data_IF_828212265128
#
_entry.id   IF_828212265128
#
_cell.length_a   1.000
_cell.length_b   1.000
_cell.length_c   1.000
_cell.angle_alpha   90.00
_cell.angle_beta   90.00
_cell.angle_gamma   90.00
#
_symmetry.space_group_name_H-M   'P 1'
#
loop_
_entity.id
_entity.type
_entity.pdbx_description
1 polymer ?
#
# COMPACT_ATOMS: atom_id res chain seq x y z
N UNK A 1 -12.93 13.24 -33.14
CA UNK A 1 -14.14 13.24 -32.59
C UNK A 1 -13.29 13.68 -30.89
N UNK A 2 -13.87 14.86 -30.61
CA UNK A 2 -14.17 15.37 -29.09
C UNK A 2 -14.33 14.90 -28.25
N UNK A 3 -13.67 14.67 -26.90
CA UNK A 3 -13.92 13.70 -26.00
C UNK A 3 -15.28 14.93 -24.99
N UNK A 4 -16.26 14.26 -24.72
CA UNK A 4 -17.10 15.24 -24.15
C UNK A 4 -16.65 15.38 -22.83
N UNK A 5 -16.44 17.13 -22.70
CA UNK A 5 -15.79 18.03 -21.93
C UNK A 5 -17.17 17.47 -20.54
N UNK A 6 -16.76 16.71 -19.73
CA UNK A 6 -17.74 16.38 -18.86
C UNK A 6 -17.32 17.05 -17.47
N UNK A 7 -18.19 18.33 -16.88
CA UNK A 7 -17.77 19.07 -15.54
C UNK A 7 -17.45 17.90 -14.42
N UNK A 8 -16.66 17.68 -13.38
CA UNK A 8 -16.35 16.66 -12.60
C UNK A 8 -17.49 17.22 -11.47
N UNK A 9 -18.67 16.04 -10.98
CA UNK A 9 -19.69 16.49 -9.47
C UNK A 9 -18.99 17.08 -8.95
N UNK A 10 -20.07 18.05 -7.61
CA UNK A 10 -19.70 18.50 -6.96
C UNK A 10 -18.49 17.90 -5.83
N UNK A 11 -18.62 16.87 -5.42
CA UNK A 11 -18.44 15.95 -4.95
C UNK A 11 -16.75 15.19 -5.52
N UNK A 12 -16.25 15.46 -6.61
CA UNK A 12 -15.17 15.22 -6.97
C UNK A 12 -14.72 16.50 -7.45
N UNK A 13 -14.66 17.36 -7.12
CA UNK A 13 -14.10 18.87 -7.17
C UNK A 13 -13.52 18.94 -6.04
N UNK A 14 -14.11 18.59 -4.90
CA UNK A 14 -13.35 18.67 -3.20
C UNK A 14 -13.01 17.83 -2.90
N UNK A 15 -12.75 16.14 -3.69
CA UNK A 15 -11.56 15.74 -3.69
C UNK A 15 -10.31 15.91 -4.76
N UNK A 16 -10.63 16.28 -5.62
CA UNK A 16 -9.51 17.32 -6.76
C UNK A 16 -8.93 17.86 -5.83
N UNK A 17 -9.96 19.10 -5.12
CA UNK A 17 -8.83 19.80 -4.26
C UNK A 17 -8.12 19.61 -3.20
N UNK A 18 -8.93 18.76 -2.62
CA UNK A 18 -7.98 17.86 -1.11
C UNK A 18 -7.18 17.68 -2.01
N UNK A 19 -6.77 16.75 -3.00
CA UNK A 19 -5.56 16.40 -3.51
C UNK A 19 -4.64 17.25 -3.76
N UNK A 20 -4.93 17.79 -4.17
CA UNK A 20 -4.28 19.29 -4.33
C UNK A 20 -3.34 20.16 -3.53
N UNK A 21 -4.35 20.26 -2.58
CA UNK A 21 -3.82 21.21 -1.54
C UNK A 21 -2.84 20.48 -0.84
N UNK A 22 -2.81 18.75 -0.81
CA UNK A 22 -1.90 17.38 0.05
C UNK A 22 -0.62 17.90 -0.77
N UNK A 23 -0.72 17.81 -2.20
CA UNK A 23 0.46 17.76 -3.08
C UNK A 23 0.95 18.66 -2.99
N UNK A 24 0.58 20.25 -2.67
CA UNK A 24 1.42 21.46 -2.25
C UNK A 24 1.72 21.65 -0.97
N UNK A 25 1.18 20.97 -0.44
CA UNK A 25 2.08 20.54 0.69
C UNK A 25 3.22 19.89 1.31
N UNK A 26 3.23 18.69 0.23
CA UNK A 26 4.76 17.81 0.12
C UNK A 26 5.54 18.19 -1.07
N UNK A 27 5.21 19.48 -1.62
CA UNK A 27 5.90 19.62 -2.30
C UNK A 27 6.47 20.75 -2.01
N UNK A 28 6.00 21.31 -1.07
CA UNK A 28 7.28 22.37 0.42
C UNK A 28 7.69 21.60 1.31
N UNK A 29 7.28 20.48 1.26
CA UNK A 29 8.19 19.17 2.58
C UNK A 29 9.36 19.20 2.11
N UNK A 30 9.65 18.71 0.49
CA UNK A 30 10.40 18.21 -0.46
C UNK A 30 11.62 19.78 -0.30
N UNK A 31 10.33 21.10 -1.02
CA UNK A 31 11.70 22.10 -0.63
C UNK A 31 12.62 22.67 0.29
N UNK A 32 11.92 22.02 1.56
CA UNK A 32 12.39 22.04 3.34
C UNK A 32 13.54 21.39 3.26
N UNK A 33 13.25 19.86 2.91
CA UNK A 33 14.51 19.18 2.78
C UNK A 33 15.64 19.29 2.07
N UNK A 34 15.20 19.87 0.99
CA UNK A 34 17.20 20.34 -0.16
C UNK A 34 17.49 21.87 0.71
N UNK A 35 16.72 22.67 1.61
CA UNK A 35 16.93 24.23 2.08
C UNK A 35 18.31 23.49 3.35
N UNK A 36 17.08 22.26 4.10
CA UNK A 36 18.33 21.76 5.09
C UNK A 36 19.38 21.11 4.83
N UNK A 37 19.16 20.73 3.59
CA UNK A 37 20.79 19.50 2.66
C UNK A 37 21.73 20.88 3.04
N UNK A 38 21.47 21.51 1.72
CA UNK A 38 22.24 23.07 1.71
C UNK A 38 22.87 23.76 2.72
N UNK A 39 22.05 23.78 3.91
CA UNK A 39 22.60 24.91 5.30
C UNK A 39 23.43 23.81 5.88
N UNK A 40 23.11 22.67 5.59
CA UNK A 40 24.21 21.25 6.39
C UNK A 40 23.75 21.03 7.84
N UNK A 41 22.44 20.98 7.65
CA UNK A 41 21.16 20.63 8.73
C UNK A 41 21.64 19.47 9.39
N UNK A 42 21.67 19.13 10.58
CA UNK A 42 21.95 17.71 11.10
C UNK A 42 20.87 16.60 10.85
N UNK A 43 21.85 15.20 10.20
CA UNK A 43 21.26 14.04 9.49
C UNK A 43 19.85 13.46 9.70
N UNK A 44 19.76 13.81 11.00
CA UNK A 44 18.85 13.04 12.05
C UNK A 44 17.23 13.99 11.70
N UNK A 45 17.69 14.92 11.53
CA UNK A 45 16.67 15.98 11.25
C UNK A 45 15.84 15.70 9.49
N UNK A 46 16.49 15.99 9.13
CA UNK A 46 17.09 15.64 7.34
C UNK A 46 16.15 14.28 7.16
N UNK A 47 16.28 13.20 8.24
CA UNK A 47 15.85 11.99 7.85
C UNK A 47 14.34 12.50 8.45
N UNK A 48 14.12 12.70 9.30
CA UNK A 48 12.29 13.01 9.90
C UNK A 48 11.96 13.93 8.82
N UNK A 49 12.05 14.59 8.30
CA UNK A 49 11.67 15.29 7.57
C UNK A 49 10.69 14.59 6.34
N UNK A 50 11.94 13.70 5.64
CA UNK A 50 11.76 12.76 4.95
C UNK A 50 11.04 11.71 5.11
N UNK A 51 10.98 11.02 6.40
CA UNK A 51 10.06 10.13 6.90
C UNK A 51 8.87 11.00 6.95
N UNK A 52 8.53 12.09 7.30
CA UNK A 52 7.40 13.09 7.38
C UNK A 52 6.29 13.31 5.83
N UNK A 53 7.56 13.50 4.98
CA UNK A 53 7.29 13.53 3.08
C UNK A 53 6.51 12.26 3.11
N UNK A 54 7.51 11.06 3.20
CA UNK A 54 6.97 9.99 2.75
C UNK A 54 5.72 9.46 3.60
N UNK A 55 5.14 9.48 4.71
CA UNK A 55 3.87 9.47 5.18
C UNK A 55 2.87 10.67 4.47
N UNK A 56 3.46 11.54 4.50
CA UNK A 56 1.95 12.42 3.30
C UNK A 56 1.93 11.95 2.20
N UNK A 57 2.81 11.43 1.48
CA UNK A 57 2.92 10.71 0.50
C UNK A 57 1.96 9.78 0.24
N UNK A 58 2.28 8.57 1.30
CA UNK A 58 1.31 7.38 1.50
C UNK A 58 -0.57 7.78 2.10
N UNK A 59 -0.26 9.40 2.67
CA UNK A 59 -1.53 9.44 2.79
C UNK A 59 -2.32 10.03 1.84
N UNK A 60 -1.72 10.86 0.81
CA UNK A 60 -2.58 10.48 -0.74
C UNK A 60 -2.63 9.61 -1.45
N UNK A 61 -1.47 8.79 -1.71
CA UNK A 61 -1.74 7.21 -1.82
C UNK A 61 -3.06 6.65 -1.84
N UNK A 62 -3.54 7.10 -0.05
CA UNK A 62 -4.63 5.70 0.01
C UNK A 62 -5.95 6.57 -0.57
N UNK A 63 -5.55 8.33 -0.02
CA UNK A 63 -7.07 8.80 -0.72
C UNK A 63 -7.31 8.71 -2.56
N UNK A 64 -6.19 8.40 -2.97
CA UNK A 64 -6.20 7.98 -4.78
C UNK A 64 -6.98 6.81 -4.74
N UNK A 65 -6.12 5.83 -3.99
CA UNK A 65 -7.11 4.11 -3.99
C UNK A 65 -8.02 4.72 -3.54
N UNK A 66 -8.84 4.94 -2.06
CA UNK A 66 -10.27 5.05 -2.30
C UNK A 66 -11.45 5.70 -2.88
N UNK A 67 -10.74 6.76 -4.07
CA UNK A 67 -10.95 7.49 -5.05
C UNK A 67 -11.18 6.37 -5.94
N UNK A 68 -10.57 5.61 -6.31
CA UNK A 68 -10.58 4.47 -7.51
C UNK A 68 -11.44 3.31 -6.63
N UNK A 69 -11.45 2.76 -5.95
CA UNK A 69 -12.53 2.08 -5.46
C UNK A 69 -13.72 2.51 -5.33
N UNK A 70 -14.10 3.48 -5.30
CA UNK A 70 -15.55 4.01 -4.93
C UNK A 70 -15.75 4.60 -6.66
N UNK A 71 -15.26 4.74 -7.34
CA UNK A 71 -15.76 5.63 -8.24
C UNK A 71 -15.99 4.00 -9.58
N UNK A 72 -14.00 3.23 -9.77
CA UNK A 72 -14.02 2.58 -10.93
C UNK A 72 -14.13 1.45 -10.64
N UNK A 73 -13.46 0.57 -9.40
CA UNK A 73 -13.94 -0.65 -9.16
C UNK A 73 -15.24 -0.69 -8.66
N UNK A 74 -16.21 -0.38 -7.61
CA UNK A 74 -17.55 -0.50 -7.89
C UNK A 74 -18.34 -0.36 -8.62
N UNK A 75 -17.97 1.21 -9.53
CA UNK A 75 -19.22 0.75 -10.51
C UNK A 75 -18.62 0.11 -12.06
N UNK A 76 -17.46 -0.75 -12.50
CA UNK A 76 -17.27 -2.00 -13.08
C UNK A 76 -17.59 -3.24 -12.67
N UNK A 77 -17.73 -3.88 -11.30
CA UNK A 77 -18.37 -4.53 -10.53
C UNK A 77 -19.80 -4.29 -11.02
N UNK A 78 -20.49 -3.55 -10.76
CA UNK A 78 -21.90 -3.33 -10.90
C UNK A 78 -21.93 -3.60 -12.37
N UNK A 79 -21.30 -2.98 -13.17
CA UNK A 79 -22.07 -3.21 -14.54
C UNK A 79 -21.23 -4.62 -15.08
N UNK A 80 -20.92 -5.38 -13.92
CA UNK A 80 -20.44 -6.89 -14.30
C UNK A 80 -19.22 -6.87 -15.35
N UNK A 81 -18.30 -5.86 -15.54
CA UNK A 81 -17.31 -5.97 -16.02
C UNK A 81 -16.19 -7.00 -15.31
N UNK A 82 -15.27 -7.45 -16.04
CA UNK A 82 -14.14 -8.94 -15.37
C UNK A 82 -13.12 -7.76 -15.37
N UNK A 83 -12.16 -8.42 -14.35
CA UNK A 83 -11.10 -7.65 -14.32
C UNK A 83 -10.58 -6.09 -13.18
N UNK A 84 -11.66 -5.78 -12.86
CA UNK A 84 -11.93 -4.55 -11.83
C UNK A 84 -10.77 -4.71 -10.70
N UNK A 85 -11.48 -6.12 -9.84
CA UNK A 85 -10.41 -6.28 -8.88
C UNK A 85 -9.02 -6.51 -9.06
N UNK A 86 -8.40 -7.17 -10.72
CA UNK A 86 -7.30 -7.23 -10.91
C UNK A 86 -6.63 -6.29 -10.91
N UNK A 87 -7.12 -5.36 -11.66
CA UNK A 87 -6.60 -3.81 -11.70
C UNK A 87 -6.55 -3.39 -10.54
N UNK A 88 -7.71 -3.10 -8.98
CA UNK A 88 -7.44 -2.81 -8.02
C UNK A 88 -6.18 -3.73 -7.22
N UNK A 89 -5.88 -4.88 -7.56
CA UNK A 89 -4.82 -5.82 -7.20
C UNK A 89 -3.53 -4.60 -7.53
N UNK A 90 -3.39 -5.12 -8.74
CA UNK A 90 -1.91 -4.50 -9.20
C UNK A 90 -1.34 -3.22 -8.28
N UNK A 91 -2.55 -2.51 -8.52
CA UNK A 91 -2.45 -0.90 -7.69
C UNK A 91 -2.06 -0.90 -6.35
N UNK A 92 -2.67 -1.98 -5.40
CA UNK A 92 -2.35 -2.38 -4.11
C UNK A 92 -0.73 -2.72 -3.93
N UNK A 93 -0.57 -3.92 -4.74
CA UNK A 93 0.79 -4.57 -4.76
C UNK A 93 1.99 -3.44 -4.84
N UNK A 94 1.54 -2.36 -6.01
CA UNK A 94 2.87 -1.22 -6.21
C UNK A 94 3.14 -0.09 -5.28
N UNK A 95 1.68 -0.03 -4.21
CA UNK A 95 1.18 1.28 -2.98
C UNK A 95 2.35 0.25 -1.85
N UNK A 96 2.20 -0.80 -1.60
CA UNK A 96 2.60 -1.75 -0.73
C UNK A 96 4.44 -1.72 -0.77
N UNK A 97 4.86 -1.60 -1.90
CA UNK A 97 6.72 -1.63 -2.26
C UNK A 97 6.94 -3.45 -2.26
N UNK A 98 5.57 -4.37 -2.97
CA UNK A 98 5.96 -5.37 -2.71
C UNK A 98 6.48 -6.05 -4.86
N UNK A 99 7.39 -6.49 -4.32
CA UNK A 99 7.82 -7.14 -6.05
C UNK A 99 7.01 -7.99 -6.53
N UNK A 100 6.42 -8.12 -7.46
CA UNK A 100 5.34 -9.63 -8.03
C UNK A 100 6.53 -10.60 -7.80
N UNK A 101 6.71 -11.59 -6.53
CA UNK A 101 6.92 -12.55 -7.05
C UNK A 101 6.14 -13.53 -7.91
N UNK A 102 6.68 -14.08 -8.68
CA UNK A 102 6.31 -14.97 -9.88
C UNK A 102 5.77 -16.74 -9.60
N UNK A 103 5.28 -16.27 -8.06
CA UNK A 103 5.22 -17.47 -7.80
C UNK A 103 3.59 -17.37 -7.30
N UNK A 104 3.12 -18.81 -7.74
CA UNK A 104 1.37 -18.77 -6.99
C UNK A 104 0.49 -18.77 -5.99
N UNK A 105 -0.45 -18.64 -6.13
CA UNK A 105 -1.52 -19.06 -4.99
C UNK A 105 -0.62 -19.99 -3.87
N UNK A 106 0.10 -19.92 -3.52
CA UNK A 106 0.97 -20.47 -2.37
C UNK A 106 -0.08 -20.98 -0.94
N UNK A 107 -0.64 -21.45 -0.99
CA UNK A 107 -1.37 -21.68 0.65
C UNK A 107 -0.76 -21.43 1.74
N UNK A 108 -1.54 -19.64 2.04
CA UNK A 108 -1.44 -19.41 3.07
C UNK A 108 -0.71 -19.93 4.18
N UNK A 109 -0.69 -21.47 4.86
CA UNK A 109 -0.30 -22.19 5.72
C UNK A 109 1.13 -22.63 5.28
N UNK A 110 1.58 -22.88 3.91
CA UNK A 110 3.03 -23.07 3.37
C UNK A 110 3.55 -21.99 3.82
N UNK A 111 3.09 -20.61 3.39
CA UNK A 111 3.84 -19.62 3.45
C UNK A 111 4.15 -19.24 4.87
N UNK A 112 3.22 -19.42 6.24
CA UNK A 112 3.20 -19.43 7.91
C UNK A 112 4.37 -20.50 8.17
N UNK A 113 4.26 -21.69 7.49
CA UNK A 113 5.21 -23.08 7.88
C UNK A 113 7.15 -22.04 7.39
N UNK A 114 6.90 -21.95 5.98
CA UNK A 114 8.37 -21.16 5.91
C UNK A 114 9.06 -20.29 6.66
N UNK A 115 8.04 -19.56 7.27
CA UNK A 115 8.03 -18.03 7.97
C UNK A 115 8.39 -18.57 9.47
N UNK A 116 7.98 -19.83 10.20
CA UNK A 116 7.99 -20.20 11.30
C UNK A 116 9.74 -21.11 11.55
N UNK A 117 10.16 -21.70 10.49
CA UNK A 117 11.29 -21.95 9.62
C UNK A 117 12.58 -20.92 9.72
N UNK A 118 12.36 -19.80 9.03
CA UNK A 118 13.22 -18.58 9.18
C UNK A 118 13.63 -18.08 10.56
N UNK A 119 11.92 -18.01 11.11
CA UNK A 119 12.55 -17.93 12.81
C UNK A 119 13.15 -18.91 13.82
N UNK A 120 12.76 -19.84 13.40
CA UNK A 120 13.75 -20.63 14.28
C UNK A 120 16.03 -20.35 13.53
N UNK A 121 15.68 -19.99 12.30
CA UNK A 121 16.81 -20.28 11.98
C UNK A 121 17.50 -18.79 12.86
N UNK A 122 16.86 -17.58 12.21
CA UNK A 122 17.41 -16.52 12.97
C UNK A 122 17.63 -16.48 14.88
N UNK A 123 16.82 -17.17 15.07
CA UNK A 123 17.10 -17.56 16.73
C UNK A 123 18.26 -18.34 17.05
N UNK A 124 18.39 -19.10 15.79
CA UNK A 124 19.93 -20.23 16.33
C UNK A 124 21.09 -19.35 15.80
N UNK A 125 21.05 -18.69 14.80
CA UNK A 125 22.05 -17.69 14.38
C UNK A 125 22.27 -16.45 15.70
N UNK A 126 21.80 -15.99 16.31
CA UNK A 126 21.88 -15.12 17.53
C UNK A 126 22.54 -16.08 18.61
N UNK A 127 21.81 -17.24 18.75
CA UNK A 127 22.60 -18.14 19.52
C UNK A 127 23.92 -18.94 19.38
N UNK A 128 24.03 -18.50 18.17
CA UNK A 128 25.53 -18.96 17.92
C UNK A 128 26.70 -17.52 17.57
N UNK A 129 26.17 -16.41 17.91
CA UNK A 129 27.12 -15.73 17.61
C UNK A 129 26.86 -15.09 15.91
N UNK A 130 26.41 -15.28 15.33
CA UNK A 130 26.62 -14.77 13.95
C UNK A 130 26.57 -13.48 14.13
N UNK A 131 27.14 -12.74 12.66
CA UNK A 131 27.17 -11.56 12.40
C UNK A 131 26.11 -10.57 12.10
N UNK A 132 25.70 -9.31 13.11
CA UNK A 132 24.55 -8.60 12.64
C UNK A 132 23.88 -8.47 11.52
N UNK A 133 24.76 -8.38 10.35
CA UNK A 133 24.32 -8.12 9.01
C UNK A 133 23.43 -9.00 8.38
N UNK A 134 24.03 -10.60 8.69
CA UNK A 134 23.43 -11.62 8.14
C UNK A 134 22.19 -12.10 9.18
N UNK A 135 21.95 -11.51 9.61
CA UNK A 135 20.94 -11.92 10.89
C UNK A 135 19.70 -11.03 10.15
N UNK A 136 19.83 -9.36 10.34
CA UNK A 136 19.10 -9.15 9.61
C UNK A 136 18.53 -9.16 8.13
N UNK A 137 19.47 -9.67 7.48
CA UNK A 137 19.43 -9.83 6.02
C UNK A 137 18.56 -11.56 6.11
N UNK A 138 18.49 -11.85 7.29
CA UNK A 138 17.41 -12.82 7.61
C UNK A 138 16.27 -12.66 7.85
N UNK A 139 15.77 -11.69 8.98
CA UNK A 139 15.31 -10.94 9.03
C UNK A 139 14.16 -10.46 8.38
N UNK A 140 14.86 -9.76 7.20
CA UNK A 140 14.37 -8.78 6.12
C UNK A 140 13.87 -9.76 5.09
N UNK A 141 14.15 -10.68 5.20
CA UNK A 141 13.32 -11.96 4.45
C UNK A 141 12.67 -12.39 4.87
N UNK A 142 12.45 -13.29 6.17
CA UNK A 142 11.17 -13.53 7.31
C UNK A 142 10.40 -12.08 6.98
N UNK A 143 10.59 -10.73 6.84
CA UNK A 143 9.46 -9.94 6.53
C UNK A 143 8.87 -10.03 5.39
N UNK A 144 9.65 -10.25 4.55
CA UNK A 144 9.09 -10.54 2.99
C UNK A 144 8.11 -11.72 2.53
N UNK A 145 8.28 -13.14 3.55
CA UNK A 145 8.04 -13.95 3.93
C UNK A 145 6.03 -13.38 4.12
N UNK A 146 5.99 -12.72 4.88
CA UNK A 146 5.19 -12.79 5.88
C UNK A 146 4.21 -11.15 5.19
N UNK A 147 4.70 -10.61 4.36
CA UNK A 147 4.16 -9.59 3.52
C UNK A 147 3.54 -10.22 2.54
N UNK A 148 4.07 -11.25 2.17
CA UNK A 148 3.09 -11.77 0.86
C UNK A 148 2.17 -12.35 1.35
N UNK A 149 2.09 -13.46 2.60
CA UNK A 149 1.15 -14.06 3.28
C UNK A 149 0.21 -13.09 3.28
N UNK A 150 0.32 -11.58 3.83
CA UNK A 150 -1.11 -10.38 3.85
C UNK A 150 -1.30 -10.36 2.71
N UNK A 151 -0.63 -10.04 1.75
CA UNK A 151 -1.40 -9.88 0.74
C UNK A 151 -2.22 -11.11 -0.06
N UNK A 152 -1.94 -12.37 0.03
CA UNK A 152 -2.45 -13.29 -0.35
C UNK A 152 -3.91 -13.07 0.32
N UNK A 153 -4.13 -12.88 1.69
CA UNK A 153 -5.02 -12.85 2.68
C UNK A 153 -5.94 -11.58 2.03
N UNK A 154 -5.12 -10.84 1.77
CA UNK A 154 -5.50 -9.32 1.22
C UNK A 154 -6.45 -10.03 -0.04
N UNK A 155 -6.20 -10.53 -0.99
CA UNK A 155 -6.53 -10.34 -2.22
C UNK A 155 -7.95 -11.28 -2.09
N UNK A 156 -7.24 -12.51 -1.61
CA UNK A 156 -8.63 -13.68 -1.03
C UNK A 156 -9.93 -12.36 -0.43
N UNK A 157 -9.49 -11.90 0.60
CA UNK A 157 -10.63 -10.74 1.18
C UNK A 157 -11.05 -10.04 -0.16
N UNK A 158 -10.65 -9.50 -0.78
CA UNK A 158 -11.17 -8.54 -1.72
C UNK A 158 -12.14 -9.46 -2.58
N UNK A 159 -11.44 -10.77 -2.97
CA UNK A 159 -12.30 -11.50 -4.11
C UNK A 159 -13.70 -11.99 -3.49
N UNK A 160 -13.46 -12.64 -2.37
CA UNK A 160 -14.32 -13.35 -1.79
C UNK A 160 -15.81 -12.24 -0.59
N UNK A 161 -14.76 -11.73 -0.34
CA UNK A 161 -16.02 -11.20 1.01
C UNK A 161 -16.22 -9.37 0.53
N UNK A 162 -15.31 -8.62 -0.61
CA UNK A 162 -16.02 -7.41 -0.16
C UNK A 162 -16.49 -7.17 -1.85
N UNK A 163 -16.25 -8.09 -2.88
CA UNK A 163 -16.51 -8.05 -3.95
C UNK A 163 -17.98 -7.77 -3.96
N UNK A 164 -18.75 -8.83 -3.13
CA UNK A 164 -20.22 -9.09 -2.99
C UNK A 164 -20.85 -7.51 -2.52
N UNK A 165 -20.09 -7.75 -1.58
CA UNK A 165 -20.78 -6.09 -0.98
C UNK A 165 -20.41 -4.90 -1.78
N UNK A 166 -19.75 -4.86 -2.49
CA UNK A 166 -19.82 -3.37 -3.35
C UNK A 166 -20.69 -3.65 -4.46
N UNK A 167 -20.52 -5.11 -5.12
CA UNK A 167 -21.67 -5.36 -6.09
C UNK A 167 -23.04 -4.61 -5.04
N UNK A 168 -23.69 -5.41 -4.30
CA UNK A 168 -24.60 -4.87 -3.11
C UNK A 168 -24.69 -3.37 -2.74
N UNK A 169 -23.83 -2.63 -3.39
CA UNK A 169 -23.87 -1.21 -2.81
C UNK A 169 -23.05 -0.63 -1.43
N UNK A 170 -22.93 -1.58 -0.80
CA UNK A 170 -22.43 -1.34 0.53
C UNK A 170 -21.14 -0.49 0.68
N UNK A 171 -21.00 0.66 0.46
CA UNK A 171 -19.56 1.42 0.42
C UNK A 171 -18.85 1.65 1.33
N UNK A 172 -19.40 1.61 3.00
CA UNK A 172 -18.84 1.28 3.83
C UNK A 172 -17.78 0.00 4.23
N UNK A 173 -17.69 -0.80 3.32
CA UNK A 173 -16.81 -2.10 3.20
C UNK A 173 -15.49 -1.24 2.58
N UNK A 174 -15.24 0.02 2.03
CA UNK A 174 -14.02 0.31 1.25
C UNK A 174 -13.52 0.86 2.95
N UNK A 175 -14.07 1.43 3.71
CA UNK A 175 -13.26 2.02 4.91
C UNK A 175 -12.19 0.89 5.46
N UNK A 176 -13.50 -0.31 5.54
CA UNK A 176 -12.61 -1.21 6.10
C UNK A 176 -10.98 -1.97 5.55
N UNK A 177 -11.47 -1.76 3.67
CA UNK A 177 -10.33 -2.03 3.29
C UNK A 177 -9.04 -1.32 3.13
N UNK A 178 -8.99 -0.18 3.41
CA UNK A 178 -8.66 0.86 3.47
C UNK A 178 -7.75 0.60 4.72
N UNK A 179 -8.07 1.15 5.40
CA UNK A 179 -7.73 0.55 7.11
C UNK A 179 -7.07 -0.71 7.09
N UNK A 180 -7.22 -1.72 6.41
CA UNK A 180 -6.07 -3.22 6.51
C UNK A 180 -5.37 -2.47 4.90
N UNK A 181 -5.02 -2.38 4.36
CA UNK A 181 -3.87 -1.33 3.35
C UNK A 181 -3.19 -0.45 3.95
N UNK A 182 -3.95 0.31 5.18
CA UNK A 182 -3.05 1.20 5.46
C UNK A 182 -1.71 0.58 6.82
N UNK A 183 -2.34 -0.41 6.89
CA UNK A 183 -1.59 -1.26 8.01
C UNK A 183 -0.56 -1.84 7.22
N UNK A 184 -0.29 -2.42 5.80
CA UNK A 184 1.05 -2.70 5.09
C UNK A 184 1.61 -1.83 4.72
N UNK A 185 1.77 -0.57 4.66
CA UNK A 185 2.09 0.43 3.96
C UNK A 185 3.27 0.95 5.14
N UNK A 186 3.22 0.48 6.27
CA UNK A 186 3.92 1.10 7.38
C UNK A 186 3.85 0.14 8.89
#
# INVERSE_FOLDING_TARGET
>A
MEKPNKKPSEQSSKVQKSILDRLSRIEGQIRGIKKMIEKGTYCDDVINQIEASRSALSSLELILLESHFKHCVARDLQQGKKGALEEAMITIKRLTDLEPSSQTEEPVLDGLSEAEEAIKKIKKMIEVGTYCDDVIGQIEACRTLLRNIELVLLEGHLKRCVAGQLRDGKEEVIQEVLKTIKKLIH
#
